data_IF_691673641636
#
_entry.id   IF_691673641636
#
_cell.length_a   1.000
_cell.length_b   1.000
_cell.length_c   1.000
_cell.angle_alpha   90.00
_cell.angle_beta   90.00
_cell.angle_gamma   90.00
#
_symmetry.space_group_name_H-M   'P 1'
#
loop_
_entity.id
_entity.type
_entity.pdbx_description
1 polymer ?
#
# COMPACT_ATOMS: atom_id res chain seq x y z
N UNK A 1 -14.95 -9.41 -2.13
CA UNK A 1 -13.32 -9.60 -1.60
C UNK A 1 -13.54 -7.86 -2.16
N UNK A 2 -12.36 -7.16 -1.43
CA UNK A 2 -11.73 -6.14 -1.83
C UNK A 2 -10.52 -6.36 -1.93
N UNK A 3 -9.99 -5.49 -3.46
CA UNK A 3 -8.70 -5.63 -3.67
C UNK A 3 -8.03 -4.39 -3.91
N UNK A 4 -6.50 -3.95 -3.32
CA UNK A 4 -5.99 -2.57 -2.83
C UNK A 4 -4.44 -2.71 -3.49
N UNK A 5 -4.46 -2.13 -4.88
CA UNK A 5 -2.75 -2.11 -5.14
C UNK A 5 -2.43 -1.15 -4.66
N UNK A 6 -0.80 -1.31 -4.20
CA UNK A 6 0.02 -0.33 -4.11
C UNK A 6 0.72 -0.20 -5.15
N UNK A 7 0.97 1.07 -5.79
CA UNK A 7 1.49 1.15 -6.63
C UNK A 7 2.73 2.13 -6.40
N UNK A 8 3.64 2.28 -7.08
CA UNK A 8 4.93 3.47 -7.78
C UNK A 8 6.22 2.70 -8.37
N UNK A 9 6.30 3.16 -9.62
CA UNK A 9 7.32 3.18 -10.58
C UNK A 9 8.58 3.28 -9.39
N UNK A 10 9.14 4.23 -8.48
CA UNK A 10 9.91 4.65 -7.79
C UNK A 10 10.60 3.30 -6.68
N UNK A 11 11.44 2.66 -6.61
CA UNK A 11 12.05 1.95 -5.34
C UNK A 11 12.36 2.75 -4.22
N UNK A 12 12.05 2.10 -3.63
CA UNK A 12 12.26 2.68 -2.10
C UNK A 12 11.27 3.59 -1.48
N UNK A 13 9.83 3.61 -2.40
CA UNK A 13 8.61 4.73 -1.99
C UNK A 13 8.38 4.34 -0.63
N UNK A 14 8.53 3.06 -0.52
CA UNK A 14 7.46 2.41 0.84
C UNK A 14 6.52 1.41 0.40
N UNK A 15 5.97 0.84 -0.68
CA UNK A 15 4.74 0.27 -0.95
C UNK A 15 4.74 -1.06 -0.21
N UNK A 16 5.54 -1.74 0.08
CA UNK A 16 5.76 -3.32 0.91
C UNK A 16 5.56 -2.74 2.18
N UNK A 17 5.89 -1.55 2.67
CA UNK A 17 5.73 -1.23 4.33
C UNK A 17 3.96 -0.59 4.53
N UNK A 18 3.56 -0.03 3.17
CA UNK A 18 2.52 0.47 3.42
C UNK A 18 1.63 -0.97 3.54
N UNK A 19 1.68 -1.65 2.15
CA UNK A 19 0.77 -2.66 2.29
C UNK A 19 0.80 -3.71 3.27
N UNK A 20 1.51 -4.50 3.68
CA UNK A 20 1.85 -4.85 5.25
C UNK A 20 1.24 -4.60 6.15
N UNK A 21 1.37 -3.11 6.46
CA UNK A 21 0.78 -2.15 7.78
C UNK A 21 -0.59 -2.23 7.48
N UNK A 22 -1.11 -1.89 6.28
CA UNK A 22 -2.91 -1.81 6.21
C UNK A 22 -3.12 -3.34 5.87
N UNK A 23 -2.32 -4.42 5.75
CA UNK A 23 -2.92 -6.00 5.42
C UNK A 23 -3.03 -6.53 7.03
N UNK A 24 -1.80 -6.05 7.57
CA UNK A 24 -2.46 -6.39 9.33
C UNK A 24 -3.17 -5.60 10.15
N UNK A 25 -3.58 -4.47 9.69
CA UNK A 25 -4.81 -3.55 10.29
C UNK A 25 -5.94 -3.90 9.64
N UNK A 26 -6.12 -4.67 8.36
CA UNK A 26 -7.33 -5.29 8.16
C UNK A 26 -7.81 -6.86 9.01
N UNK A 27 -6.38 -7.51 9.42
CA UNK A 27 -7.00 -8.96 9.47
C UNK A 27 -6.98 -8.33 11.33
N UNK A 28 -6.50 -7.23 11.71
CA UNK A 28 -6.68 -6.91 13.33
C UNK A 28 -8.41 -6.04 13.08
N UNK A 29 -9.06 -6.16 12.30
CA UNK A 29 -10.25 -5.48 12.14
C UNK A 29 -11.34 -6.51 12.06
N UNK A 30 -10.71 -7.66 12.11
CA UNK A 30 -11.68 -9.32 11.82
C UNK A 30 -11.91 -9.54 10.25
N UNK A 31 -11.35 -9.25 9.17
CA UNK A 31 -11.82 -9.22 7.66
C UNK A 31 -9.84 -10.70 7.52
N UNK A 32 -10.48 -11.47 6.63
CA UNK A 32 -9.77 -12.40 6.14
C UNK A 32 -8.86 -11.55 5.20
N UNK A 33 -8.00 -11.68 5.30
CA UNK A 33 -6.84 -11.03 4.55
C UNK A 33 -6.05 -11.40 4.18
N UNK A 34 -5.63 -11.62 2.56
CA UNK A 34 -4.61 -11.90 2.19
C UNK A 34 -3.54 -10.51 1.35
N UNK A 35 -2.15 -10.71 1.55
CA UNK A 35 -1.23 -10.06 0.67
C UNK A 35 -0.85 -11.16 -0.82
N UNK A 36 -0.73 -10.27 -1.67
CA UNK A 36 0.00 -11.19 -2.80
C UNK A 36 1.39 -10.13 -3.40
N UNK A 37 2.17 -10.62 -2.73
CA UNK A 37 4.07 -10.47 -3.41
C UNK A 37 4.15 -9.94 -4.79
N UNK A 38 4.12 -9.75 -5.83
CA UNK A 38 4.63 -8.93 -7.25
C UNK A 38 5.44 -9.16 -7.12
N UNK A 39 6.75 -8.32 -6.15
CA UNK A 39 7.86 -7.78 -6.54
C UNK A 39 8.43 -9.52 -6.22
N UNK A 40 10.13 -9.36 -7.50
CA UNK A 40 10.74 -10.41 -7.33
C UNK A 40 11.78 -10.62 -6.23
N UNK A 41 12.19 -9.42 -5.62
CA UNK A 41 12.55 -9.28 -4.51
C UNK A 41 12.03 -9.93 -3.08
N UNK A 42 11.05 -10.43 -3.48
CA UNK A 42 9.80 -10.76 -2.39
C UNK A 42 10.10 -10.24 -0.88
N UNK A 43 10.10 -8.88 -1.10
CA UNK A 43 9.62 -7.97 0.55
C UNK A 43 8.77 -8.78 1.46
N UNK A 44 7.75 -8.71 1.18
CA UNK A 44 6.72 -9.17 1.56
C UNK A 44 6.86 -10.58 2.05
N UNK A 45 7.11 -11.27 1.40
CA UNK A 45 7.54 -12.90 1.23
C UNK A 45 8.15 -13.03 2.62
N UNK A 46 9.49 -12.57 2.76
CA UNK A 46 10.83 -12.65 3.59
C UNK A 46 10.19 -12.16 4.75
N UNK A 47 9.22 -10.93 5.03
CA UNK A 47 8.60 -10.58 6.08
C UNK A 47 7.97 -11.72 6.87
N UNK A 48 6.76 -12.69 5.94
CA UNK A 48 5.95 -13.35 6.34
C UNK A 48 6.94 -14.46 6.57
N UNK A 49 7.66 -14.67 6.24
CA UNK A 49 8.80 -16.11 6.87
C UNK A 49 9.40 -15.86 8.35
N UNK A 50 9.06 -14.32 8.79
CA UNK A 50 9.64 -14.14 9.88
C UNK A 50 8.03 -13.77 10.77
N UNK A 51 7.10 -14.01 10.30
CA UNK A 51 6.11 -13.53 11.49
C UNK A 51 5.14 -14.83 12.01
N UNK A 52 4.88 -15.22 13.47
CA UNK A 52 4.78 -15.90 13.99
C UNK A 52 2.95 -16.03 14.00
N UNK A 53 2.09 -14.77 13.28
CA UNK A 53 0.93 -15.03 13.08
C UNK A 53 0.67 -15.17 11.83
N UNK A 54 -0.76 -16.00 11.87
CA UNK A 54 -1.55 -16.88 10.35
C UNK A 54 -1.61 -15.29 9.37
N UNK A 55 -2.23 -14.42 9.91
CA UNK A 55 -2.95 -13.52 9.06
C UNK A 55 -2.16 -12.16 9.00
N UNK A 56 -1.74 -11.05 8.16
CA UNK A 56 -2.14 -11.62 6.92
C UNK A 56 -1.65 -12.81 6.01
N UNK A 57 -2.76 -13.80 5.68
CA UNK A 57 -1.77 -14.62 4.56
C UNK A 57 -0.61 -14.00 3.64
N UNK A 58 0.28 -14.23 3.23
CA UNK A 58 0.87 -13.60 1.99
C UNK A 58 1.05 -14.47 1.17
N UNK A 59 1.30 -14.40 -0.01
CA UNK A 59 1.43 -15.20 -1.22
C UNK A 59 1.93 -14.86 -2.11
N UNK A 60 3.40 -15.02 -3.00
CA UNK A 60 4.30 -14.73 -4.08
C UNK A 60 3.83 -14.71 -5.38
N UNK A 61 3.76 -14.55 -6.15
CA UNK A 61 3.17 -14.64 -7.67
C UNK A 61 3.54 -13.68 -8.36
N UNK A 62 3.81 -14.07 -9.60
CA UNK A 62 3.85 -13.52 -10.88
C UNK A 62 2.50 -12.75 -11.57
N UNK A 63 2.76 -11.49 -11.95
CA UNK A 63 1.55 -10.41 -12.45
C UNK A 63 0.75 -10.91 -13.43
N UNK A 64 1.04 -12.01 -14.41
CA UNK A 64 0.42 -12.92 -15.54
C UNK A 64 -0.30 -14.32 -14.77
N UNK A 65 -0.31 -14.03 -13.15
CA UNK A 65 -1.00 -15.39 -12.69
C UNK A 65 -2.10 -14.31 -11.89
N UNK A 66 -1.93 -13.34 -11.80
CA UNK A 66 -2.62 -12.34 -10.51
C UNK A 66 -4.38 -12.24 -10.33
N UNK A 67 -4.65 -12.80 -11.65
CA UNK A 67 -6.22 -12.95 -11.86
C UNK A 67 -6.99 -14.74 -11.14
N UNK A 68 -5.65 -15.64 -11.55
CA UNK A 68 -5.97 -17.31 -10.72
C UNK A 68 -5.94 -17.14 -9.50
N UNK A 69 -4.65 -16.29 -8.55
CA UNK A 69 -4.50 -15.82 -7.50
C UNK A 69 -5.92 -14.76 -6.85
N UNK A 70 -5.98 -13.74 -7.14
CA UNK A 70 -7.37 -13.32 -6.97
C UNK A 70 -8.78 -14.42 -6.83
N UNK A 71 -8.85 -15.36 -7.55
CA UNK A 71 -9.97 -16.03 -7.81
C UNK A 71 -9.57 -17.15 -6.35
N UNK A 72 -8.38 -17.41 -6.35
CA UNK A 72 -8.09 -18.49 -5.50
C UNK A 72 -8.11 -17.85 -4.19
N UNK A 73 -8.10 -16.76 -3.68
CA UNK A 73 -8.22 -16.12 -2.23
C UNK A 73 -9.59 -15.72 -2.30
N UNK A 74 -10.21 -15.83 -3.13
CA UNK A 74 -12.30 -15.22 -2.79
C UNK A 74 -12.57 -16.78 -2.91
N UNK A 75 -11.99 -17.57 -3.33
CA UNK A 75 -12.79 -19.08 -2.91
C UNK A 75 -12.39 -19.96 -2.10
N UNK A 76 -11.12 -19.14 -1.28
CA UNK A 76 -10.70 -19.42 0.19
C UNK A 76 -11.22 -18.41 1.00
N UNK A 77 -12.34 -17.78 0.77
CA UNK A 77 -12.81 -16.73 1.89
C UNK A 77 -12.75 -15.47 1.97
N UNK A 78 -11.01 -15.23 1.35
CA UNK A 78 -10.62 -14.27 1.69
C UNK A 78 -12.09 -12.84 0.99
N UNK A 79 -11.82 -11.72 2.14
CA UNK A 79 -12.75 -10.65 2.68
C UNK A 79 -11.51 -9.50 2.09
N UNK A 80 -10.13 -9.21 1.90
CA UNK A 80 -9.30 -7.89 1.23
C UNK A 80 -8.20 -9.00 1.19
N UNK A 81 -7.51 -8.29 -0.21
CA UNK A 81 -6.68 -8.50 -1.05
C UNK A 81 -6.14 -6.73 -1.27
N UNK A 82 -4.37 -7.30 -0.80
CA UNK A 82 -3.57 -6.36 -1.13
C UNK A 82 -2.23 -6.84 -2.01
N UNK A 83 -2.08 -5.99 -3.15
CA UNK A 83 -1.77 -6.27 -4.48
C UNK A 83 0.09 -4.98 -3.75
N UNK A 84 1.25 -5.57 -3.85
CA UNK A 84 2.31 -5.40 -3.86
C UNK A 84 3.12 -5.35 -4.91
N UNK A 85 3.45 -4.26 -5.34
CA UNK A 85 3.54 -4.42 -6.90
C UNK A 85 5.76 -3.91 -6.72
N UNK A 86 6.50 -4.92 -7.99
CA UNK A 86 7.67 -4.34 -8.49
C UNK A 86 7.62 -2.48 -8.68
N UNK A 87 9.06 -2.49 -8.12
CA UNK A 87 9.44 -0.89 -9.07
C UNK A 87 9.63 -0.81 -10.42
N UNK A 88 9.40 0.21 -11.09
CA UNK A 88 10.13 -0.08 -13.07
C UNK A 88 9.12 -1.41 -13.88
N UNK A 89 7.89 -1.76 -13.05
CA UNK A 89 7.25 -2.74 -13.76
C UNK A 89 6.02 -2.70 -14.44
N UNK A 90 5.95 -1.98 -15.27
CA UNK A 90 5.27 -0.85 -15.93
C UNK A 90 3.52 -2.26 -16.03
N UNK A 91 4.40 -3.10 -16.56
CA UNK A 91 2.87 -4.67 -16.62
C UNK A 91 2.62 -4.93 -15.43
N UNK A 92 3.17 -5.20 -14.46
CA UNK A 92 2.48 -5.56 -13.32
C UNK A 92 1.68 -4.76 -12.71
N UNK A 93 2.32 -2.99 -12.68
CA UNK A 93 1.24 -2.36 -11.99
C UNK A 93 0.20 -1.81 -12.88
N UNK A 94 0.42 -2.18 -14.43
CA UNK A 94 -1.25 -2.05 -14.93
C UNK A 94 -2.39 -3.13 -14.70
N UNK A 95 -1.82 -4.41 -14.74
CA UNK A 95 -2.58 -5.15 -14.46
C UNK A 95 -2.91 -5.52 -13.00
N UNK A 96 -2.48 -4.70 -11.56
CA UNK A 96 -2.85 -4.47 -10.93
C UNK A 96 -3.69 -3.93 -10.55
N UNK A 97 -3.54 -2.71 -11.14
CA UNK A 97 -4.60 -1.67 -11.33
C UNK A 97 -6.03 -1.93 -11.90
N UNK A 98 -6.05 -2.67 -12.83
CA UNK A 98 -7.45 -3.09 -13.66
C UNK A 98 -7.77 -3.80 -12.71
N UNK A 99 -7.41 -4.82 -12.10
CA UNK A 99 -7.74 -5.87 -10.95
C UNK A 99 -8.13 -5.26 -9.58
N UNK A 100 -7.76 -4.10 -9.45
CA UNK A 100 -7.84 -3.41 -7.73
C UNK A 100 -9.39 -2.34 -7.92
N UNK A 101 -10.32 -2.35 -6.39
CA UNK A 101 -10.94 -1.26 -6.32
C UNK A 101 -10.28 -0.13 -6.15
N UNK A 102 -9.10 -0.21 -5.59
CA UNK A 102 -8.49 0.93 -4.90
C UNK A 102 -7.18 1.27 -5.52
N UNK A 103 -6.79 1.82 -5.86
CA UNK A 103 -4.71 2.66 -6.14
C UNK A 103 -4.59 3.17 -4.85
N UNK A 104 -3.32 2.45 -3.89
CA UNK A 104 -2.66 3.71 -3.45
C UNK A 104 -1.06 4.12 -3.94
N UNK A 105 -0.79 5.17 -4.22
CA UNK A 105 0.56 5.52 -4.88
C UNK A 105 1.35 6.14 -3.66
N UNK A 106 2.83 5.27 -2.82
CA UNK A 106 3.29 6.04 -1.98
C UNK A 106 4.00 7.15 -2.52
N UNK A 107 4.06 8.50 -2.12
CA UNK A 107 5.12 9.44 -2.80
C UNK A 107 5.50 9.65 -1.32
N UNK A 108 7.08 10.42 -1.41
CA UNK A 108 8.08 10.89 -0.80
C UNK A 108 7.82 12.23 -0.90
N UNK A 109 8.04 13.06 -0.25
CA UNK A 109 8.29 14.57 -0.17
C UNK A 109 9.41 15.25 -0.93
N UNK A 110 10.28 14.52 -1.80
CA UNK A 110 11.39 14.35 -2.25
C UNK A 110 11.46 14.53 -3.99
N UNK A 111 12.10 15.47 -4.43
CA UNK A 111 11.88 15.74 -5.84
C UNK A 111 12.32 14.63 -6.84
N UNK A 112 12.94 13.79 -6.88
CA UNK A 112 12.55 12.56 -7.93
C UNK A 112 11.61 11.79 -7.57
N UNK A 113 11.38 11.67 -6.31
CA UNK A 113 9.78 10.91 -6.02
C UNK A 113 8.84 11.38 -6.39
N UNK A 114 8.45 12.94 -6.77
CA UNK A 114 7.56 13.51 -7.44
C UNK A 114 7.89 13.48 -8.75
N UNK A 115 8.94 13.50 -9.26
CA UNK A 115 8.95 12.97 -10.63
C UNK A 115 8.34 12.42 -11.23
N UNK A 116 8.90 10.74 -10.09
CA UNK A 116 8.24 9.46 -10.78
C UNK A 116 7.02 9.30 -10.88
N UNK A 117 5.98 10.06 -10.03
CA UNK A 117 4.47 9.99 -9.81
C UNK A 117 3.62 10.25 -11.19
N UNK A 118 4.25 11.19 -11.73
CA UNK A 118 3.95 11.91 -13.09
C UNK A 118 3.81 10.12 -13.95
N UNK A 119 4.64 9.53 -14.32
CA UNK A 119 4.86 8.31 -14.78
C UNK A 119 4.05 7.26 -14.37
N UNK A 120 4.14 7.54 -12.96
CA UNK A 120 2.95 6.11 -12.28
C UNK A 120 1.71 6.34 -12.64
N UNK A 121 0.90 7.62 -12.49
CA UNK A 121 -0.50 8.26 -12.57
C UNK A 121 -0.68 7.93 -14.11
N UNK A 122 0.03 8.82 -15.19
CA UNK A 122 0.03 8.42 -16.41
C UNK A 122 -0.37 6.81 -16.51
N UNK A 123 0.38 5.83 -16.27
CA UNK A 123 0.24 4.35 -16.50
C UNK A 123 -1.47 3.83 -15.92
N UNK A 124 -1.31 4.58 -14.31
CA UNK A 124 -2.55 4.05 -13.52
C UNK A 124 -3.58 4.72 -13.78
N UNK A 125 -3.96 5.95 -14.20
CA UNK A 125 -5.41 6.59 -14.54
C UNK A 125 -5.75 5.71 -16.05
N UNK A 126 -5.53 5.29 -16.53
CA UNK A 126 -5.46 4.68 -17.90
C UNK A 126 -6.82 3.48 -17.60
N UNK A 127 -6.74 3.12 -15.92
CA UNK A 127 -7.85 2.04 -15.86
C UNK A 127 -8.92 2.42 -15.48
N UNK A 128 -9.51 3.39 -15.10
CA UNK A 128 -10.76 4.16 -14.35
C UNK A 128 -10.64 3.99 -12.81
N UNK A 129 -9.81 2.70 -12.53
CA UNK A 129 -10.08 2.45 -11.37
C UNK A 129 -9.28 4.16 -10.16
N UNK A 130 -10.34 4.37 -8.95
CA UNK A 130 -9.72 5.36 -7.77
C UNK A 130 -9.06 5.51 -7.68
N UNK A 131 -7.78 6.20 -7.54
CA UNK A 131 -6.16 6.65 -7.13
C UNK A 131 -6.29 7.61 -5.90
N UNK A 132 -5.50 7.49 -4.97
CA UNK A 132 -5.05 7.90 -3.75
C UNK A 132 -3.56 8.50 -3.48
N UNK A 133 -3.10 9.47 -3.57
CA UNK A 133 -1.91 9.59 -3.15
C UNK A 133 -1.44 9.40 -1.59
N UNK A 134 -0.62 8.82 -1.28
CA UNK A 134 -0.56 8.79 0.36
C UNK A 134 1.27 9.07 0.11
N UNK A 135 1.21 10.28 1.20
CA UNK A 135 2.33 11.27 1.64
C UNK A 135 2.77 9.87 2.55
N UNK A 136 4.39 9.57 2.47
CA UNK A 136 5.15 8.92 3.04
C UNK A 136 7.07 8.91 3.41
N UNK A 137 7.34 8.62 4.57
CA UNK A 137 8.34 9.05 5.30
C UNK A 137 8.41 10.36 5.29
N UNK A 138 7.62 10.94 5.38
CA UNK A 138 7.51 12.71 5.84
C UNK A 138 8.14 12.91 6.95
N UNK A 139 9.00 14.00 6.84
CA UNK A 139 9.66 14.49 7.90
C UNK A 139 9.07 14.87 9.14
N UNK A 140 9.53 14.75 10.16
CA UNK A 140 8.30 15.07 11.15
C UNK A 140 8.59 16.81 11.79
N UNK A 141 9.05 17.31 11.01
CA UNK A 141 9.07 18.78 11.05
C UNK A 141 8.84 19.36 9.28
N UNK A 142 8.73 20.54 8.94
CA UNK A 142 9.21 20.94 7.64
C UNK A 142 7.74 21.43 7.11
N UNK A 143 7.64 21.77 5.75
CA UNK A 143 6.98 22.25 5.02
C UNK A 143 6.82 21.83 3.61
N UNK A 144 8.03 20.59 3.42
CA UNK A 144 7.98 19.80 2.62
C UNK A 144 7.00 18.61 1.43
N UNK A 145 6.24 18.53 2.84
CA UNK A 145 5.43 17.57 2.63
C UNK A 145 3.63 18.19 2.10
N UNK A 146 3.62 19.25 2.74
CA UNK A 146 2.66 20.15 2.03
C UNK A 146 2.42 20.88 0.51
N UNK A 147 4.14 21.59 0.20
CA UNK A 147 4.51 21.75 -0.63
C UNK A 147 4.15 20.79 -2.20
N UNK A 148 4.54 19.54 -1.71
CA UNK A 148 4.98 18.31 -1.84
C UNK A 148 3.09 17.58 -2.32
N UNK A 149 2.23 17.96 -1.88
CA UNK A 149 0.33 17.88 -1.25
C UNK A 149 0.13 19.09 -2.59
N UNK A 150 0.34 19.70 -2.86
CA UNK A 150 -0.22 20.99 -3.46
C UNK A 150 0.56 20.78 -5.24
N UNK A 151 1.29 20.21 -5.11
CA UNK A 151 2.17 20.25 -6.80
C UNK A 151 1.57 18.52 -7.19
N UNK A 152 1.39 18.21 -5.97
CA UNK A 152 0.49 16.62 -6.69
C UNK A 152 -0.61 17.03 -7.10
N UNK A 153 -1.62 17.92 -6.04
CA UNK A 153 -2.53 18.16 -6.20
C UNK A 153 -3.28 18.93 -7.99
N UNK A 154 -2.06 19.43 -8.16
CA UNK A 154 -2.44 20.07 -10.07
C UNK A 154 -1.83 19.08 -11.12
N UNK A 155 -1.24 17.64 -10.20
CA UNK A 155 -2.37 16.52 -11.29
C UNK A 155 -3.31 15.86 -11.61
N UNK A 156 -4.45 16.20 -10.99
CA UNK A 156 -5.64 15.28 -11.45
C UNK A 156 -5.75 14.27 -10.39
N UNK A 157 -5.06 14.36 -9.00
CA UNK A 157 -5.37 13.26 -8.34
C UNK A 157 -5.26 13.40 -7.34
N UNK A 158 -6.01 12.77 -6.53
CA UNK A 158 -6.66 12.92 -4.93
C UNK A 158 -5.64 12.34 -3.96
N UNK A 159 -5.50 13.36 -3.50
CA UNK A 159 -4.02 13.29 -2.14
C UNK A 159 -4.66 12.71 -0.93
N UNK A 160 -4.30 11.25 -0.68
CA UNK A 160 -4.65 11.10 1.01
C UNK A 160 -4.70 12.12 2.46
N UNK A 161 -5.73 12.48 2.95
CA UNK A 161 -5.20 13.71 3.64
C UNK A 161 -3.94 12.94 5.26
N UNK A 162 -4.00 11.71 5.00
CA UNK A 162 -3.21 10.82 6.26
C UNK A 162 -1.72 10.58 5.65
N UNK A 163 -0.66 11.33 6.36
CA UNK A 163 0.54 11.59 6.08
C UNK A 163 1.25 10.13 7.32
N UNK A 164 2.09 9.77 6.39
CA UNK A 164 3.22 8.35 7.12
C UNK A 164 3.97 9.12 7.69
N UNK A 165 4.60 9.54 8.62
CA UNK A 165 6.12 9.77 9.00
C UNK A 165 7.10 9.47 9.20
N UNK A 166 8.15 9.46 8.56
CA UNK A 166 9.53 8.80 8.88
C UNK A 166 9.66 8.18 10.33
N UNK A 167 9.44 7.44 10.89
CA UNK A 167 9.48 6.97 11.96
C UNK A 167 10.20 5.51 12.43
N UNK A 168 11.00 5.61 12.89
CA UNK A 168 12.03 4.19 13.55
C UNK A 168 10.78 2.67 13.73
N UNK A 169 9.89 2.74 14.29
CA UNK A 169 8.87 2.04 14.85
C UNK A 169 8.53 0.98 13.29
N UNK A 170 8.52 1.91 11.96
CA UNK A 170 8.08 1.12 10.68
C UNK A 170 8.83 0.23 10.41
N UNK A 171 10.66 0.92 10.11
CA UNK A 171 11.35 -0.24 9.63
C UNK A 171 11.84 -1.40 11.50
N UNK A 172 11.90 -1.18 12.27
CA UNK A 172 11.74 -2.07 13.28
C UNK A 172 11.30 -3.37 13.56
N UNK A 173 9.65 -2.83 13.43
CA UNK A 173 8.67 -3.75 13.70
C UNK A 173 8.66 -4.57 11.97
N UNK A 174 9.04 -4.69 10.95
CA UNK A 174 9.02 -5.20 10.04
C UNK A 174 10.36 -6.51 9.72
N UNK A 175 11.75 -6.09 11.00
CA UNK A 175 12.68 -6.98 11.31
C UNK A 175 12.37 -8.26 11.97
N UNK A 176 11.31 -8.31 12.61
CA UNK A 176 11.07 -8.99 13.76
C UNK A 176 8.81 -9.45 12.54
N UNK A 177 8.93 -9.54 11.88
CA UNK A 177 7.69 -10.28 11.47
C UNK A 177 6.74 -9.45 11.37
N UNK A 178 6.88 -8.09 12.01
CA UNK A 178 5.40 -7.41 13.22
C UNK A 178 5.33 -6.57 12.54
N UNK A 179 4.09 -5.27 12.41
CA UNK A 179 3.76 -4.43 12.10
C UNK A 179 4.21 -2.60 13.10
N UNK A 180 4.01 -1.82 12.96
CA UNK A 180 4.17 -0.59 13.95
C UNK A 180 2.81 -1.11 15.06
N UNK A 181 2.09 -1.30 14.60
CA UNK A 181 0.53 -1.57 15.40
C UNK A 181 1.17 -2.55 16.29
N UNK A 182 1.79 -3.40 16.09
CA UNK A 182 1.79 -4.56 16.81
C UNK A 182 3.05 -4.41 17.46
N UNK A 183 4.18 -3.68 16.94
CA UNK A 183 5.15 -3.05 17.56
C UNK A 183 5.65 -2.05 18.58
N UNK A 184 4.71 -1.24 18.96
CA UNK A 184 4.09 -0.28 19.47
C UNK A 184 2.88 0.46 19.38
N UNK A 185 1.66 -0.41 19.80
CA UNK A 185 0.26 0.18 20.13
C UNK A 185 -0.30 1.01 19.95
N UNK A 186 0.42 1.62 20.63
CA UNK A 186 0.12 3.02 21.27
C UNK A 186 1.50 4.31 20.53
N UNK A 187 2.17 3.53 19.68
CA UNK A 187 2.91 4.82 19.34
C UNK A 187 2.69 5.90 17.88
N UNK A 188 3.06 6.58 17.58
CA UNK A 188 2.34 7.41 16.50
C UNK A 188 2.66 6.29 15.34
N UNK A 189 3.27 5.68 14.83
CA UNK A 189 3.41 5.22 13.63
C UNK A 189 2.11 3.79 13.94
N UNK A 190 1.63 3.74 14.69
CA UNK A 190 0.61 2.36 14.99
C UNK A 190 -0.33 3.66 14.66
N UNK A 191 -0.70 4.42 15.10
CA UNK A 191 -2.20 6.04 14.91
C UNK A 191 -2.30 6.08 13.60
N UNK A 192 -1.23 6.31 13.35
CA UNK A 192 -0.60 6.96 11.81
C UNK A 192 -1.75 6.14 10.38
N UNK A 193 -0.94 4.44 10.88
CA UNK A 193 -1.54 3.35 9.85
C UNK A 193 -2.78 3.12 10.44
N UNK A 194 -3.28 3.44 11.44
CA UNK A 194 -5.01 3.03 11.97
C UNK A 194 -5.77 4.39 11.33
N UNK A 195 -5.55 5.12 11.04
CA UNK A 195 -6.12 6.44 10.63
C UNK A 195 -5.89 6.11 9.06
N UNK A 196 -4.88 5.91 8.19
CA UNK A 196 -5.11 5.34 6.74
C UNK A 196 -5.77 4.33 6.44
N UNK A 197 -6.08 3.23 6.97
CA UNK A 197 -6.50 2.02 7.18
C UNK A 197 -8.18 2.88 7.16
N UNK A 198 -7.90 3.37 8.10
CA UNK A 198 -9.81 4.01 8.27
C UNK A 198 -10.62 4.68 7.44
N UNK A 199 -8.98 6.06 6.35
CA UNK A 199 -9.24 6.21 5.13
C UNK A 199 -9.91 5.83 4.11
N UNK A 200 -9.10 4.70 4.10
CA UNK A 200 -9.02 3.87 2.86
C UNK A 200 -10.33 2.96 2.95
N UNK A 201 -10.76 2.26 3.93
CA UNK A 201 -11.84 1.75 4.49
C UNK A 201 -13.07 2.47 4.18
N UNK A 202 -13.01 4.04 4.52
CA UNK A 202 -14.20 4.86 4.26
C UNK A 202 -14.10 5.29 2.82
N UNK A 203 -12.99 5.35 1.75
CA UNK A 203 -13.10 5.22 -0.03
C UNK A 203 -13.60 4.23 -0.16
N UNK A 204 -13.51 2.60 0.32
CA UNK A 204 -13.62 1.75 -0.56
C UNK A 204 -15.45 1.54 -0.53
N UNK A 205 -15.80 1.96 1.11
CA UNK A 205 -17.49 1.74 1.12
C UNK A 205 -17.94 2.82 0.41
N UNK A 206 -17.57 4.00 -0.17
CA UNK A 206 -17.97 5.03 -0.85
C UNK A 206 -17.84 4.42 -2.21
N UNK A 207 -17.31 3.95 -2.70
CA UNK A 207 -17.19 3.13 -4.40
C UNK A 207 -18.35 1.82 -4.41
N UNK A 208 -18.90 1.64 -3.01
CA UNK A 208 -19.78 0.27 -3.10
C UNK A 208 -21.31 0.35 -2.95
N UNK A 209 -21.58 1.85 -3.22
CA UNK A 209 -22.90 2.61 -2.63
C UNK A 209 -23.15 3.05 -3.99
#
# INVERSE_FOLDING_TARGET
>A
METIAIISQKGGSGKTTIALHLAVASSNSGLNTALTDLDPQASATKWADRREKELPVVLSAHASRLHNEIRRVKETGGQRLFLDTAPHSDSAALEAAKVADLVLIPCRPAIFDMEAISNTLALVQTTGTPIFVVMNAVAPQGQEAEEAMEAIGELNVEVCPIQLVNRIAFARSLITGLTAQEFECYGKAAKETANLHTFMCAQLNKMNQ
#
